data_IF_819063832615
#
_entry.id   IF_819063832615
#
_cell.length_a   1.000
_cell.length_b   1.000
_cell.length_c   1.000
_cell.angle_alpha   90.00
_cell.angle_beta   90.00
_cell.angle_gamma   90.00
#
_symmetry.space_group_name_H-M   'P 1'
#
loop_
_entity.id
_entity.type
_entity.pdbx_description
1 polymer ?
#
# COMPACT_ATOMS: atom_id res chain seq x y z
N UNK A 1 -25.71 32.55 8.31
CA UNK A 1 -26.15 31.18 8.02
C UNK A 1 -26.43 30.63 6.79
N UNK A 2 -25.65 29.56 6.36
CA UNK A 2 -26.12 29.24 5.29
C UNK A 2 -26.25 27.99 5.69
N UNK A 3 -27.60 27.07 4.89
CA UNK A 3 -28.26 26.05 4.62
C UNK A 3 -27.77 25.05 4.36
N UNK A 4 -27.72 23.88 5.02
CA UNK A 4 -27.30 22.53 4.34
C UNK A 4 -27.75 22.29 3.29
N UNK A 5 -26.82 22.12 1.92
CA UNK A 5 -27.16 21.31 0.78
C UNK A 5 -27.78 19.82 1.21
N UNK A 6 -29.25 20.03 0.94
CA UNK A 6 -29.62 17.98 1.16
C UNK A 6 -29.55 17.57 -0.24
N UNK A 7 -28.39 16.60 -0.13
CA UNK A 7 -28.17 16.06 -0.73
C UNK A 7 -29.30 14.53 -1.12
N UNK A 8 -30.27 14.99 -2.34
CA UNK A 8 -31.27 13.92 -2.86
C UNK A 8 -30.92 12.74 -3.18
N UNK A 9 -30.76 11.54 -3.19
CA UNK A 9 -30.21 10.38 -4.04
C UNK A 9 -30.92 10.51 -5.27
N UNK A 10 -30.39 11.04 -6.19
CA UNK A 10 -30.57 10.34 -7.45
C UNK A 10 -30.07 8.83 -8.25
N UNK A 11 -31.09 7.61 -7.92
CA UNK A 11 -30.84 6.71 -8.42
C UNK A 11 -30.49 6.65 -10.49
N UNK A 12 -29.30 6.37 -10.78
CA UNK A 12 -29.19 6.27 -12.31
C UNK A 12 -29.90 4.64 -12.64
N UNK A 13 -30.54 4.68 -13.73
CA UNK A 13 -30.61 3.11 -13.90
C UNK A 13 -29.27 2.45 -14.60
N UNK A 14 -29.66 1.42 -14.07
CA UNK A 14 -28.25 0.31 -13.99
C UNK A 14 -27.65 0.20 -15.93
N UNK A 15 -26.64 0.17 -15.91
CA UNK A 15 -25.79 0.19 -17.26
C UNK A 15 -25.09 -1.34 -16.70
N UNK A 16 -25.71 -2.33 -16.68
CA UNK A 16 -24.86 -3.92 -16.17
C UNK A 16 -23.72 -4.18 -17.38
N UNK A 17 -22.66 -3.36 -17.67
CA UNK A 17 -21.90 -4.42 -18.05
C UNK A 17 -21.00 -5.58 -17.31
N UNK A 18 -21.23 -7.12 -18.13
CA UNK A 18 -20.32 -8.09 -17.27
C UNK A 18 -18.82 -7.63 -18.04
N UNK A 19 -17.82 -7.59 -17.26
CA UNK A 19 -16.98 -8.32 -16.60
C UNK A 19 -16.73 -9.23 -15.65
N UNK A 20 -16.70 -10.77 -16.26
CA UNK A 20 -16.55 -11.93 -15.48
C UNK A 20 -15.07 -11.81 -14.75
N UNK A 21 -15.43 -11.88 -12.87
CA UNK A 21 -15.03 -12.25 -12.10
C UNK A 21 -14.93 -13.65 -12.60
N UNK A 22 -13.82 -14.61 -11.89
CA UNK A 22 -13.99 -16.07 -12.24
C UNK A 22 -14.89 -16.22 -11.59
N UNK A 23 -15.34 -16.90 -12.20
CA UNK A 23 -17.13 -17.80 -11.70
C UNK A 23 -17.28 -18.33 -10.27
N UNK A 24 -15.51 -19.31 -10.22
CA UNK A 24 -15.57 -19.93 -8.95
C UNK A 24 -15.19 -19.38 -7.79
N UNK A 25 -14.81 -18.14 -7.47
CA UNK A 25 -15.10 -16.99 -6.59
C UNK A 25 -16.34 -16.88 -5.91
N UNK A 26 -17.06 -16.31 -7.59
CA UNK A 26 -18.49 -16.08 -7.43
C UNK A 26 -19.18 -17.27 -6.99
N UNK A 27 -19.40 -18.41 -6.64
CA UNK A 27 -19.85 -19.59 -6.36
C UNK A 27 -19.71 -20.20 -5.53
N UNK A 28 -18.61 -19.69 -4.40
CA UNK A 28 -18.41 -19.92 -3.03
C UNK A 28 -18.57 -19.04 -1.77
N UNK A 29 -18.73 -17.64 -2.13
CA UNK A 29 -19.23 -16.67 -1.58
C UNK A 29 -20.92 -16.68 -1.02
N UNK A 30 -21.68 -17.22 -2.34
CA UNK A 30 -23.37 -16.94 -2.35
C UNK A 30 -24.04 -17.28 -0.94
N UNK A 31 -22.94 -18.41 -0.31
CA UNK A 31 -23.64 -19.17 0.69
C UNK A 31 -23.21 -18.58 2.11
N UNK A 32 -22.69 -17.65 2.04
CA UNK A 32 -22.27 -16.82 3.33
C UNK A 32 -23.52 -15.36 3.45
N UNK A 33 -24.26 -14.59 2.62
CA UNK A 33 -24.75 -14.07 2.81
C UNK A 33 -26.09 -14.57 2.77
N UNK A 34 -26.27 -16.09 1.81
CA UNK A 34 -27.78 -16.75 1.90
C UNK A 34 -28.17 -17.45 3.33
N UNK A 35 -26.58 -18.16 3.50
CA UNK A 35 -26.81 -18.51 5.14
C UNK A 35 -26.91 -17.66 6.37
N UNK A 36 -26.91 -16.34 6.16
CA UNK A 36 -26.86 -15.43 6.85
C UNK A 36 -28.37 -14.41 7.13
N UNK A 37 -28.70 -14.43 5.84
CA UNK A 37 -30.56 -13.93 5.98
C UNK A 37 -31.18 -14.74 6.37
N UNK A 38 -31.13 -16.15 6.33
CA UNK A 38 -31.87 -17.21 7.36
C UNK A 38 -31.48 -16.91 8.33
N UNK A 39 -30.79 -16.42 9.25
CA UNK A 39 -30.68 -16.15 10.63
C UNK A 39 -31.58 -15.49 11.61
N UNK A 40 -32.34 -14.58 10.34
CA UNK A 40 -33.57 -13.18 11.08
C UNK A 40 -33.09 -12.11 11.92
N UNK A 41 -31.57 -12.21 11.38
CA UNK A 41 -31.32 -10.66 12.12
C UNK A 41 -31.02 -9.23 11.66
N UNK A 42 -31.16 -8.17 11.93
CA UNK A 42 -31.25 -7.02 10.99
C UNK A 42 -29.76 -6.76 11.22
N UNK A 43 -29.01 -6.91 9.92
CA UNK A 43 -27.76 -6.51 9.54
C UNK A 43 -27.31 -5.43 9.12
N UNK A 44 -28.68 -4.77 8.82
CA UNK A 44 -28.38 -3.82 7.66
C UNK A 44 -26.90 -2.83 8.20
N UNK A 45 -26.54 -2.83 9.09
CA UNK A 45 -24.92 -2.33 9.54
C UNK A 45 -23.95 -3.06 9.03
N UNK A 46 -24.00 -4.45 8.62
CA UNK A 46 -22.84 -5.07 8.32
C UNK A 46 -22.09 -5.12 7.23
N UNK A 47 -21.84 -4.12 7.11
CA UNK A 47 -21.03 -3.09 5.39
C UNK A 47 -20.03 -3.47 5.07
N UNK A 48 -18.91 -3.84 6.30
CA UNK A 48 -17.58 -4.51 6.08
C UNK A 48 -16.96 -5.79 5.96
N UNK A 49 -18.09 -6.46 5.52
CA UNK A 49 -17.50 -7.72 5.00
C UNK A 49 -16.55 -7.78 4.00
N UNK A 50 -16.26 -7.45 3.63
CA UNK A 50 -15.62 -7.12 2.11
C UNK A 50 -14.46 -5.58 2.31
N UNK A 51 -13.17 -5.48 2.83
CA UNK A 51 -13.21 -4.29 2.97
C UNK A 51 -11.57 -4.34 1.72
N UNK A 52 -11.75 -2.97 0.90
CA UNK A 52 -10.09 -3.19 0.43
C UNK A 52 -9.48 -1.78 0.61
N UNK A 53 -7.93 -1.61 1.04
CA UNK A 53 -7.69 -0.28 1.46
C UNK A 53 -6.45 -0.18 -0.23
N UNK A 54 -6.26 0.96 -1.00
CA UNK A 54 -5.72 1.53 -1.71
C UNK A 54 -4.77 2.66 -1.61
N UNK A 55 -3.33 2.37 -1.15
CA UNK A 55 -2.85 3.13 -1.03
C UNK A 55 -2.15 3.94 -2.10
N UNK A 56 -1.23 4.99 -2.01
CA UNK A 56 -0.84 5.81 -3.11
C UNK A 56 -0.22 6.96 -2.57
N UNK A 57 1.17 7.01 -3.62
CA UNK A 57 2.22 7.81 -3.10
C UNK A 57 1.50 9.10 -3.76
N UNK A 58 0.92 9.49 -5.11
CA UNK A 58 0.62 10.63 -5.91
C UNK A 58 -1.12 10.78 -5.81
N UNK A 59 -1.40 12.33 -4.95
CA UNK A 59 -2.74 12.58 -5.17
C UNK A 59 -3.27 12.59 -6.23
N UNK A 60 -3.10 12.75 -7.89
CA UNK A 60 -3.52 12.49 -8.93
C UNK A 60 -3.85 11.36 -9.17
N UNK A 61 -2.88 10.28 -8.76
CA UNK A 61 -3.53 8.63 -8.98
C UNK A 61 -4.42 8.40 -8.10
N UNK A 62 -4.44 8.57 -7.00
CA UNK A 62 -5.67 8.83 -6.20
C UNK A 62 -6.86 9.21 -6.49
N UNK A 63 -7.04 10.64 -7.50
CA UNK A 63 -8.34 11.06 -7.84
C UNK A 63 -8.70 10.52 -9.19
N UNK A 64 -7.70 9.71 -9.55
CA UNK A 64 -7.49 8.95 -10.47
C UNK A 64 -8.78 7.98 -10.44
N UNK A 65 -8.10 6.79 -9.69
CA UNK A 65 -8.74 5.85 -9.21
C UNK A 65 -10.23 5.97 -8.38
N UNK A 66 -10.29 7.17 -7.42
CA UNK A 66 -11.87 7.65 -7.06
C UNK A 66 -12.48 7.77 -8.01
N UNK A 67 -12.10 8.17 -9.09
CA UNK A 67 -13.18 9.00 -10.68
C UNK A 67 -13.52 7.61 -11.37
N UNK A 68 -12.84 7.12 -11.38
CA UNK A 68 -12.87 5.58 -12.19
C UNK A 68 -13.72 4.78 -11.39
N UNK A 69 -13.91 4.59 -9.53
CA UNK A 69 -14.34 3.98 -8.85
C UNK A 69 -15.87 4.24 -8.97
N UNK A 70 -15.79 5.59 -8.49
CA UNK A 70 -17.11 6.19 -8.71
C UNK A 70 -18.25 6.12 -10.04
N UNK A 71 -17.62 5.87 -11.01
CA UNK A 71 -18.00 5.86 -12.43
C UNK A 71 -18.45 4.51 -12.93
N UNK A 72 -17.94 3.40 -12.41
CA UNK A 72 -17.94 1.85 -12.26
C UNK A 72 -18.87 1.37 -11.70
N UNK A 73 -18.87 1.92 -10.16
CA UNK A 73 -19.71 1.41 -9.21
C UNK A 73 -20.90 2.14 -8.75
N UNK A 74 -21.48 1.43 -8.21
CA UNK A 74 -22.83 2.51 -7.68
C UNK A 74 -22.39 2.86 -6.27
N UNK A 75 -22.15 3.91 -5.92
CA UNK A 75 -21.50 4.02 -4.36
C UNK A 75 -22.65 4.49 -3.66
N UNK A 76 -22.38 3.67 -2.48
CA UNK A 76 -23.73 3.61 -1.31
C UNK A 76 -23.46 4.66 -0.12
N UNK A 77 -22.44 4.89 0.15
CA UNK A 77 -21.90 5.91 0.51
C UNK A 77 -21.12 6.70 0.74
N UNK A 78 -20.13 7.91 1.08
CA UNK A 78 -18.88 8.54 0.24
C UNK A 78 -18.76 9.24 2.04
N UNK A 79 -17.35 8.95 2.70
CA UNK A 79 -16.74 9.79 3.17
C UNK A 79 -15.59 10.73 2.93
N UNK A 80 -15.38 11.54 3.08
CA UNK A 80 -14.31 12.51 2.74
C UNK A 80 -13.48 13.07 4.05
N UNK A 81 -12.48 12.04 4.68
CA UNK A 81 -11.81 12.43 6.06
C UNK A 81 -10.67 13.14 5.81
N UNK A 82 -10.21 13.73 4.56
CA UNK A 82 -9.96 14.74 4.49
C UNK A 82 -9.71 16.11 4.45
N UNK A 83 -11.19 16.33 4.86
CA UNK A 83 -11.78 17.35 4.78
C UNK A 83 -11.73 18.15 5.80
N UNK A 84 -10.37 18.37 6.66
CA UNK A 84 -10.44 19.01 7.92
C UNK A 84 -11.49 20.36 8.44
N UNK A 85 -11.91 21.19 7.46
CA UNK A 85 -13.03 22.64 7.50
C UNK A 85 -14.06 22.40 8.49
N UNK A 86 -14.16 20.39 8.00
CA UNK A 86 -15.64 19.87 9.09
C UNK A 86 -14.86 19.61 10.80
N UNK A 87 -13.55 19.29 10.63
CA UNK A 87 -13.33 18.87 12.07
C UNK A 87 -11.93 19.70 12.64
N UNK A 88 -12.15 20.23 13.31
CA UNK A 88 -11.26 21.18 14.34
C UNK A 88 -9.67 20.16 14.53
N UNK A 89 -10.14 18.94 14.65
CA UNK A 89 -8.90 17.86 14.81
C UNK A 89 -9.58 16.18 14.04
N UNK A 90 -7.99 15.89 13.61
CA UNK A 90 -7.79 14.01 13.22
C UNK A 90 -7.75 13.43 14.48
N UNK A 91 -9.34 12.70 14.56
CA UNK A 91 -9.52 11.76 15.53
C UNK A 91 -9.22 10.79 15.43
N UNK A 92 -9.25 10.25 13.72
CA UNK A 92 -8.70 9.33 12.68
C UNK A 92 -8.12 9.66 11.89
N UNK A 93 -7.14 9.00 11.01
CA UNK A 93 -6.12 9.43 10.00
C UNK A 93 -7.18 9.02 9.20
N UNK A 94 -6.63 10.41 8.22
CA UNK A 94 -7.34 10.85 6.82
C UNK A 94 -7.41 9.89 5.97
N UNK A 95 -8.70 9.60 5.12
CA UNK A 95 -8.96 8.65 3.98
C UNK A 95 -9.95 9.49 3.28
N UNK A 96 -10.52 8.52 2.29
CA UNK A 96 -11.36 8.25 1.27
C UNK A 96 -11.99 7.17 1.90
N UNK A 97 -13.33 7.09 2.23
CA UNK A 97 -13.58 5.89 2.63
C UNK A 97 -14.95 6.11 2.07
N UNK A 98 -15.51 4.96 1.28
CA UNK A 98 -16.63 4.27 0.16
C UNK A 98 -17.39 3.27 0.43
N UNK A 99 -18.41 2.84 0.09
CA UNK A 99 -18.75 1.64 -0.11
C UNK A 99 -19.50 1.70 -1.33
N UNK A 100 -19.02 0.71 -1.83
CA UNK A 100 -19.72 0.20 -3.58
C UNK A 100 -20.23 -0.96 -3.39
N UNK A 101 -21.55 -0.80 -4.18
CA UNK A 101 -21.79 -2.08 -4.98
C UNK A 101 -21.32 -2.54 -5.52
N UNK A 102 -21.01 -3.91 -5.14
CA UNK A 102 -20.28 -5.02 -6.20
C UNK A 102 -21.56 -5.65 -7.56
N UNK A 103 -23.00 -5.37 -6.86
CA UNK A 103 -23.78 -6.32 -7.11
C UNK A 103 -25.09 -6.46 -6.64
N UNK A 104 -25.89 -6.83 -6.37
CA UNK A 104 -27.28 -7.63 -6.01
C UNK A 104 -26.92 -7.56 -4.71
N UNK A 105 -26.70 -5.65 -3.84
CA UNK A 105 -26.44 -5.67 -2.98
C UNK A 105 -25.43 -5.79 -1.91
N UNK A 106 -24.12 -6.46 -2.48
CA UNK A 106 -22.77 -6.69 -2.22
C UNK A 106 -22.16 -5.46 -2.06
N UNK A 107 -22.22 -5.10 -0.55
CA UNK A 107 -21.37 -4.15 -0.34
C UNK A 107 -19.28 -4.10 -0.06
N UNK A 108 -18.96 -3.51 -0.87
CA UNK A 108 -17.77 -3.30 -0.44
C UNK A 108 -17.02 -2.06 -0.18
N UNK A 109 -16.35 -2.09 1.44
CA UNK A 109 -15.88 -1.25 1.49
C UNK A 109 -14.59 -0.67 1.35
N UNK A 110 -14.36 0.49 0.54
CA UNK A 110 -13.31 1.05 -0.54
C UNK A 110 -12.56 1.68 0.64
N UNK A 111 -11.08 2.39 1.35
CA UNK A 111 -10.27 2.80 1.48
C UNK A 111 -9.36 3.57 0.79
N UNK A 112 -9.22 4.92 0.25
CA UNK A 112 -8.58 5.29 -0.47
C UNK A 112 -7.45 6.40 0.35
N UNK A 113 -6.20 6.09 0.63
CA UNK A 113 -5.48 6.36 1.78
C UNK A 113 -3.83 6.94 1.14
N UNK A 114 -3.35 7.92 1.60
CA UNK A 114 -1.44 7.73 1.09
C UNK A 114 -0.84 6.92 1.85
N UNK A 115 0.49 6.56 1.22
CA UNK A 115 1.13 6.06 1.70
C UNK A 115 1.71 6.24 3.32
N UNK A 116 1.90 7.80 3.37
CA UNK A 116 2.62 8.19 4.65
C UNK A 116 1.30 8.31 5.95
N UNK A 117 0.07 7.98 5.30
CA UNK A 117 -0.94 8.11 6.27
C UNK A 117 -1.28 6.62 6.76
N UNK A 118 -1.14 5.62 6.00
CA UNK A 118 -1.39 4.03 6.17
C UNK A 118 0.09 3.61 7.13
N UNK A 119 1.28 4.17 7.08
CA UNK A 119 2.12 3.78 8.27
C UNK A 119 1.98 4.55 9.09
N UNK A 120 1.34 5.50 9.46
CA UNK A 120 1.21 6.36 10.53
C UNK A 120 -0.34 5.51 11.19
N UNK A 121 -1.11 5.04 10.08
CA UNK A 121 -2.53 4.18 10.97
C UNK A 121 -1.80 2.62 11.81
N UNK A 122 -0.68 2.09 10.60
CA UNK A 122 -0.37 0.67 11.35
C UNK A 122 0.15 1.14 12.39
N UNK A 123 1.33 2.18 12.82
CA UNK A 123 1.58 2.37 13.94
C UNK A 123 0.22 2.26 15.44
N UNK A 124 0.02 3.55 14.86
CA UNK A 124 -1.49 3.66 15.62
C UNK A 124 -1.87 2.54 16.24
N UNK A 125 -2.56 1.08 15.36
CA UNK A 125 -3.25 0.24 15.69
C UNK A 125 -2.41 -0.26 16.36
N UNK A 126 -1.44 -0.65 16.37
CA UNK A 126 -0.64 -1.40 17.69
C UNK A 126 -1.25 -0.57 19.11
N UNK A 127 -0.91 0.48 19.22
CA UNK A 127 -1.62 1.37 20.54
C UNK A 127 -3.44 0.74 20.10
N UNK A 128 -3.80 1.25 19.65
CA UNK A 128 -4.93 0.43 19.92
C UNK A 128 -5.53 -0.91 21.06
N UNK A 129 -4.28 -1.45 20.05
CA UNK A 129 -4.53 -3.08 20.28
C UNK A 129 -3.96 -3.14 21.65
N UNK A 130 -2.95 -2.50 22.30
CA UNK A 130 -2.87 -2.23 23.40
C UNK A 130 -4.31 -1.73 24.61
N UNK A 131 -4.61 -0.73 24.20
CA UNK A 131 -5.56 -0.01 25.04
C UNK A 131 -6.84 -1.18 24.93
N UNK A 132 -7.20 -2.25 24.26
CA UNK A 132 -8.54 -3.26 23.88
C UNK A 132 -7.74 -4.24 24.83
N UNK A 133 -6.57 -4.61 25.06
CA UNK A 133 -5.85 -5.94 25.57
C UNK A 133 -6.41 -5.76 26.90
N UNK A 134 -7.49 -6.58 27.17
CA UNK A 134 -7.77 -7.47 28.62
C UNK A 134 -6.82 -7.72 29.44
N UNK A 135 -6.10 -8.17 29.58
CA UNK A 135 -4.75 -8.72 29.99
C UNK A 135 -2.98 -8.19 29.80
N UNK A 136 -2.90 -7.96 31.21
CA UNK A 136 -0.98 -7.08 31.02
C UNK A 136 -0.17 -7.92 30.15
N UNK A 137 -0.31 -9.56 30.04
CA UNK A 137 0.72 -10.43 29.19
C UNK A 137 0.30 -9.94 27.39
N UNK A 138 -0.66 -9.53 27.27
CA UNK A 138 -0.94 -8.93 25.36
C UNK A 138 0.04 -7.68 25.30
N UNK A 139 0.04 -7.08 26.24
CA UNK A 139 0.74 -5.55 25.93
C UNK A 139 1.71 -5.59 26.15
N UNK A 140 2.42 -6.80 27.03
CA UNK A 140 3.93 -7.22 27.49
C UNK A 140 4.27 -7.91 26.17
N UNK A 141 2.98 -8.79 25.37
CA UNK A 141 4.26 -9.01 23.99
C UNK A 141 4.91 -8.99 23.34
N UNK A 142 6.85 -8.93 22.81
CA UNK A 142 7.35 -8.29 22.00
C UNK A 142 6.49 -7.26 21.26
N UNK A 143 6.80 -6.04 20.52
CA UNK A 143 6.22 -5.75 19.58
C UNK A 143 6.69 -5.97 18.26
N UNK A 144 7.70 -6.60 18.28
CA UNK A 144 8.62 -7.40 17.17
C UNK A 144 8.38 -8.99 17.49
N UNK A 145 8.40 -9.88 16.80
CA UNK A 145 8.72 -11.29 16.68
C UNK A 145 9.75 -11.20 17.31
N UNK A 146 10.89 -12.03 18.39
CA UNK A 146 11.83 -11.78 19.04
C UNK A 146 12.69 -12.79 17.47
N UNK A 147 13.52 -12.19 17.05
CA UNK A 147 14.14 -13.25 15.52
C UNK A 147 14.15 -14.21 16.23
N UNK A 148 13.91 -15.40 15.32
CA UNK A 148 13.71 -16.62 15.36
C UNK A 148 15.20 -17.38 16.29
N UNK A 149 16.28 -16.64 15.25
CA UNK A 149 17.24 -17.25 15.67
C UNK A 149 18.35 -16.14 15.26
N UNK A 150 19.66 -16.00 16.32
CA UNK A 150 20.91 -15.22 15.56
C UNK A 150 21.05 -15.83 13.99
N UNK A 151 20.39 -17.23 13.46
CA UNK A 151 21.08 -17.85 12.60
C UNK A 151 20.12 -17.73 11.14
N UNK A 152 19.16 -16.99 11.56
CA UNK A 152 17.78 -16.79 11.01
C UNK A 152 18.50 -15.37 10.35
N UNK A 153 19.01 -14.30 10.82
CA UNK A 153 19.59 -13.48 10.00
C UNK A 153 20.62 -13.57 9.39
N UNK A 154 21.76 -14.21 9.56
CA UNK A 154 22.89 -14.88 8.92
C UNK A 154 22.57 -15.48 7.49
N UNK A 155 20.94 -16.14 7.73
CA UNK A 155 20.63 -17.25 6.48
C UNK A 155 19.81 -16.49 5.56
N UNK A 156 19.59 -14.91 5.76
CA UNK A 156 18.80 -13.67 4.77
C UNK A 156 20.23 -13.25 4.49
N UNK A 157 21.04 -12.86 5.11
CA UNK A 157 22.26 -12.57 4.28
C UNK A 157 23.02 -12.90 3.47
N UNK A 158 22.93 -14.05 3.56
CA UNK A 158 23.77 -15.65 2.67
C UNK A 158 23.06 -15.62 1.43
N UNK A 159 21.35 -15.34 1.86
CA UNK A 159 20.77 -15.63 0.55
C UNK A 159 20.23 -14.46 -0.23
N UNK A 160 20.48 -13.00 0.54
CA UNK A 160 20.76 -11.67 -0.01
C UNK A 160 22.57 -11.74 -0.70
N UNK A 161 22.91 -12.60 -0.52
CA UNK A 161 24.92 -12.22 -1.18
C UNK A 161 24.61 -13.34 -2.42
N UNK A 162 24.13 -13.94 -2.44
CA UNK A 162 23.91 -15.44 -3.15
C UNK A 162 23.17 -14.48 -4.74
N UNK A 163 21.88 -13.93 -4.26
CA UNK A 163 21.15 -12.94 -5.63
C UNK A 163 21.95 -12.24 -5.81
N UNK A 164 23.61 -11.39 -5.52
CA UNK A 164 23.99 -10.31 -5.93
C UNK A 164 25.04 -10.85 -6.55
N UNK A 165 25.72 -11.92 -6.48
CA UNK A 165 26.62 -12.98 -7.09
C UNK A 165 26.08 -13.39 -8.53
N UNK A 166 24.19 -14.22 -8.60
CA UNK A 166 23.76 -13.91 -9.58
C UNK A 166 24.08 -13.05 -10.30
N UNK A 167 23.43 -12.05 -10.07
CA UNK A 167 23.26 -10.85 -11.09
C UNK A 167 23.89 -10.20 -11.51
N UNK A 168 25.55 -10.31 -10.67
CA UNK A 168 26.43 -9.58 -10.84
C UNK A 168 27.19 -10.60 -12.34
N UNK A 169 26.67 -11.88 -12.11
CA UNK A 169 27.08 -12.82 -13.25
C UNK A 169 26.25 -12.75 -14.67
N UNK A 170 24.86 -12.45 -14.34
CA UNK A 170 23.88 -12.10 -15.47
C UNK A 170 24.40 -11.16 -16.06
N UNK A 171 24.89 -9.50 -15.51
CA UNK A 171 25.46 -8.59 -16.17
C UNK A 171 26.53 -8.62 -16.00
N UNK A 172 27.64 -9.42 -16.15
CA UNK A 172 29.26 -10.00 -17.05
C UNK A 172 28.50 -10.51 -18.41
N UNK A 173 27.60 -11.39 -18.48
CA UNK A 173 26.97 -12.25 -19.61
C UNK A 173 26.24 -11.04 -20.58
N UNK A 174 25.31 -10.06 -20.25
CA UNK A 174 24.98 -9.12 -20.84
C UNK A 174 26.05 -8.16 -21.48
N UNK A 175 27.23 -7.81 -20.56
CA UNK A 175 28.39 -7.39 -21.01
C UNK A 175 29.28 -7.56 -22.30
N UNK A 176 29.21 -9.14 -21.94
CA UNK A 176 29.98 -10.00 -23.05
C UNK A 176 29.34 -9.84 -24.26
N UNK A 177 28.14 -9.87 -24.07
CA UNK A 177 27.33 -9.91 -25.45
C UNK A 177 27.05 -8.84 -26.20
N UNK A 178 26.89 -6.85 -25.47
CA UNK A 178 27.25 -6.19 -26.32
C UNK A 178 28.44 -5.44 -26.20
N UNK A 179 29.61 -6.48 -26.16
CA UNK A 179 30.34 -6.39 -26.56
C UNK A 179 31.40 -4.64 -26.18
N UNK A 180 30.93 -4.48 -24.98
CA UNK A 180 31.24 -3.03 -24.53
C UNK A 180 32.83 -2.95 -24.21
N UNK A 181 33.43 -4.22 -23.29
CA UNK A 181 35.03 -4.19 -23.29
C UNK A 181 35.68 -5.59 -23.90
N UNK A 182 36.49 -5.64 -24.44
CA UNK A 182 37.03 -6.52 -25.64
C UNK A 182 37.44 -7.62 -24.66
N UNK A 183 38.29 -7.15 -23.05
CA UNK A 183 38.85 -7.93 -22.58
C UNK A 183 38.83 -7.73 -20.68
N UNK A 184 38.36 -8.59 -19.79
CA UNK A 184 38.49 -8.51 -18.33
C UNK A 184 39.11 -6.81 -18.01
N UNK A 185 40.79 -7.16 -18.29
CA UNK A 185 41.97 -5.74 -18.21
C UNK A 185 40.91 -4.91 -18.57
N UNK A 186 40.64 -4.52 -20.02
CA UNK A 186 40.00 -3.02 -19.81
C UNK A 186 38.83 -2.68 -19.20
N UNK A 187 37.99 -3.42 -18.67
CA UNK A 187 37.04 -2.86 -18.04
C UNK A 187 38.09 -3.04 -16.51
N UNK A 188 38.70 -3.31 -15.98
CA UNK A 188 39.45 -2.96 -14.79
C UNK A 188 40.33 -1.71 -14.93
N UNK A 189 41.03 -1.49 -16.22
CA UNK A 189 41.49 -0.41 -16.35
C UNK A 189 40.72 0.91 -16.34
N UNK A 190 39.29 0.67 -17.00
CA UNK A 190 38.40 2.01 -17.24
C UNK A 190 37.96 2.13 -15.66
N UNK A 191 37.65 1.24 -15.02
CA UNK A 191 37.12 1.53 -13.39
C UNK A 191 37.95 1.97 -12.46
N UNK A 192 39.47 1.75 -12.59
CA UNK A 192 40.84 2.70 -12.04
C UNK A 192 41.23 3.65 -12.29
N UNK A 193 40.74 4.25 -13.51
CA UNK A 193 40.73 5.47 -14.53
C UNK A 193 39.75 6.17 -13.74
N UNK A 194 38.26 5.81 -13.89
CA UNK A 194 37.01 6.68 -13.24
C UNK A 194 36.90 6.81 -11.90
N UNK A 195 37.66 5.67 -11.11
CA UNK A 195 38.40 6.38 -9.19
C UNK A 195 38.83 7.34 -9.39
N UNK A 196 39.97 6.80 -10.30
CA UNK A 196 40.91 8.18 -9.76
C UNK A 196 40.34 9.37 -10.28
N UNK A 197 39.23 9.60 -11.35
CA UNK A 197 38.69 11.19 -11.18
C UNK A 197 37.66 11.42 -9.93
N UNK A 198 36.58 10.04 -10.19
CA UNK A 198 36.30 10.41 -8.52
C UNK A 198 36.68 10.81 -7.45
N UNK A 199 37.85 10.55 -7.24
CA UNK A 199 39.29 10.56 -5.68
C UNK A 199 39.35 12.11 -6.25
N UNK A 200 39.95 12.16 -7.38
CA UNK A 200 40.29 13.83 -7.53
C UNK A 200 38.83 14.95 -7.23
N UNK A 201 37.96 14.53 -7.69
CA UNK A 201 36.27 15.10 -7.76
C UNK A 201 36.45 15.60 -6.52
N UNK A 202 36.17 14.27 -5.24
CA UNK A 202 36.32 14.58 -3.84
C UNK A 202 36.63 14.74 -3.33
N UNK A 203 38.49 15.35 -3.57
CA UNK A 203 39.43 16.19 -3.01
C UNK A 203 39.53 17.40 -3.93
N UNK A 204 38.57 17.76 -5.02
CA UNK A 204 37.94 19.27 -4.84
C UNK A 204 37.17 20.13 -4.06
N UNK A 205 35.62 18.89 -4.17
CA UNK A 205 35.18 19.37 -3.26
C UNK A 205 35.14 19.49 -1.60
N UNK A 206 36.24 18.50 -1.03
CA UNK A 206 36.72 19.06 0.18
C UNK A 206 37.59 19.89 0.17
N UNK A 207 38.33 20.99 -0.97
CA UNK A 207 39.41 21.70 -0.65
C UNK A 207 38.50 23.24 -1.41
N UNK A 208 37.39 22.91 -1.92
CA UNK A 208 36.33 24.10 -2.07
C UNK A 208 35.27 24.38 -1.19
N UNK A 209 35.36 23.35 0.21
CA UNK A 209 34.67 24.10 1.43
C UNK A 209 33.21 23.91 1.57
N UNK A 210 32.75 22.92 0.84
CA UNK A 210 31.83 22.23 0.35
C UNK A 210 31.29 21.97 1.49
N UNK A 211 31.71 20.92 2.49
CA UNK A 211 31.04 20.37 3.84
C UNK A 211 31.36 20.98 4.90
N UNK A 212 30.91 22.35 5.38
CA UNK A 212 30.93 22.79 6.56
C UNK A 212 29.79 22.28 7.38
N UNK A 213 30.10 21.43 7.93
CA UNK A 213 28.74 20.61 9.34
C UNK A 213 28.66 22.12 10.10
#
# INVERSE_FOLDING_TARGET
MMSAIEWKERRIPSLRFAMGLPRVLCELLPNRQKRLAESGEDWSGLRDLNRVTFEFEDPLVLTLVYHTLITKFEVSGLKNKFNTYIYYTYEQPPDIHMNIDLGDGWLCEVQLMFSSVLKIKKELHTYYDDIRATEPSVILSPLFDKPKSLTDFQKDEVDLLKQLIETNKEMEEMNAEAGIFESPEKKIQYLEEENAKLKQTLENIRLSGGWSL
#
